data_IF_410164380914
#
_entry.id   IF_410164380914
#
_cell.length_a   1.000
_cell.length_b   1.000
_cell.length_c   1.000
_cell.angle_alpha   90.00
_cell.angle_beta   90.00
_cell.angle_gamma   90.00
#
_symmetry.space_group_name_H-M   'P 1'
#
loop_
_entity.id
_entity.type
_entity.pdbx_description
1 polymer ?
#
# COMPACT_ATOMS: atom_id res chain seq x y z
N UNK A 1 20.78 -1.85 1.81
CA UNK A 1 19.59 -2.29 2.42
C UNK A 1 18.31 -3.29 1.95
N UNK A 2 18.43 -4.41 1.70
CA UNK A 2 17.73 -5.23 0.99
C UNK A 2 16.44 -5.50 1.60
N UNK A 3 15.26 -5.14 1.17
CA UNK A 3 14.07 -5.41 2.00
C UNK A 3 12.97 -6.11 1.47
N UNK A 4 13.31 -7.60 1.43
CA UNK A 4 11.79 -8.42 0.75
C UNK A 4 11.05 -8.42 1.98
N UNK A 5 9.29 -7.98 1.69
CA UNK A 5 8.40 -8.57 1.91
C UNK A 5 7.75 -9.58 1.60
N UNK A 6 7.95 -10.49 2.96
CA UNK A 6 7.01 -11.68 2.88
C UNK A 6 6.11 -11.71 3.69
N UNK A 7 4.68 -12.00 3.22
CA UNK A 7 3.62 -12.13 4.00
C UNK A 7 3.43 -14.45 4.38
N UNK A 8 3.98 -14.12 5.31
CA UNK A 8 3.53 -15.80 6.42
C UNK A 8 2.32 -15.79 6.51
N UNK A 9 2.10 -16.88 6.44
CA UNK A 9 0.47 -17.79 6.78
C UNK A 9 -0.89 -17.20 7.87
N UNK A 10 0.82 -16.89 9.08
CA UNK A 10 -0.22 -16.25 10.61
C UNK A 10 -0.80 -14.98 10.32
N UNK A 11 -1.59 -15.15 10.68
CA UNK A 11 -2.77 -13.87 10.95
C UNK A 11 -1.88 -12.73 11.26
N UNK A 12 -2.38 -11.54 10.93
CA UNK A 12 -2.34 -10.51 11.41
C UNK A 12 -0.94 -9.35 11.67
N UNK A 13 0.54 -10.00 11.09
CA UNK A 13 1.01 -8.80 10.65
C UNK A 13 2.31 -9.06 9.59
N UNK A 14 2.74 -8.44 8.94
CA UNK A 14 3.44 -8.50 7.44
C UNK A 14 4.82 -8.46 8.17
N UNK A 15 5.42 -9.19 7.62
CA UNK A 15 6.95 -9.84 7.90
C UNK A 15 8.37 -9.53 6.93
N UNK A 16 9.11 -8.68 6.97
CA UNK A 16 10.15 -8.54 6.08
C UNK A 16 11.15 -8.96 6.63
N UNK A 17 11.90 -9.95 5.43
CA UNK A 17 13.57 -10.24 5.90
C UNK A 17 14.30 -9.12 5.18
N UNK A 18 15.32 -8.93 5.78
CA UNK A 18 16.27 -7.91 5.74
C UNK A 18 17.89 -8.35 5.64
N UNK A 19 18.45 -8.10 4.59
CA UNK A 19 19.98 -8.61 4.78
C UNK A 19 20.96 -7.16 5.21
N UNK A 20 20.06 -6.44 6.20
CA UNK A 20 21.13 -5.53 6.99
C UNK A 20 21.33 -5.51 8.20
N UNK A 21 19.97 -6.18 8.66
CA UNK A 21 19.59 -6.43 9.71
C UNK A 21 20.21 -6.90 10.99
N UNK A 22 20.84 -6.22 12.03
CA UNK A 22 21.61 -7.65 12.79
C UNK A 22 20.59 -8.42 13.82
N UNK A 23 19.30 -8.48 14.12
CA UNK A 23 18.20 -8.33 14.60
C UNK A 23 17.07 -8.58 14.38
N UNK A 24 16.04 -9.95 14.97
CA UNK A 24 14.92 -10.12 14.93
C UNK A 24 14.15 -9.50 15.47
N UNK A 25 13.14 -8.46 14.62
CA UNK A 25 12.13 -7.13 15.24
C UNK A 25 10.51 -7.40 15.52
N UNK A 26 9.90 -7.36 16.36
CA UNK A 26 8.73 -7.32 16.54
C UNK A 26 8.03 -5.88 16.86
N UNK A 27 6.93 -6.07 16.43
CA UNK A 27 6.05 -4.69 17.16
C UNK A 27 4.91 -5.15 18.17
N UNK A 28 4.49 -6.49 17.95
CA UNK A 28 3.54 -6.85 19.00
C UNK A 28 4.24 -8.08 19.77
N UNK A 29 3.83 -7.56 20.83
CA UNK A 29 3.96 -8.24 22.27
C UNK A 29 3.45 -9.67 22.51
N UNK A 30 2.19 -9.51 21.52
CA UNK A 30 1.30 -11.11 21.91
C UNK A 30 2.35 -12.47 21.27
N UNK A 31 2.92 -11.55 19.82
CA UNK A 31 3.58 -12.88 18.96
C UNK A 31 5.08 -13.47 20.12
N UNK A 32 5.26 -12.37 20.98
CA UNK A 32 6.41 -13.03 21.73
C UNK A 32 6.25 -14.23 23.08
N UNK A 33 6.93 -15.04 22.46
CA UNK A 33 6.82 -16.24 23.26
C UNK A 33 8.09 -16.31 24.29
N UNK A 34 7.80 -17.12 25.72
CA UNK A 34 9.36 -16.92 26.56
C UNK A 34 9.74 -15.64 26.73
N UNK A 35 9.56 -14.51 26.60
CA UNK A 35 9.74 -13.35 26.70
C UNK A 35 10.24 -13.02 28.25
N UNK A 36 11.46 -12.09 28.23
CA UNK A 36 12.02 -11.39 29.05
C UNK A 36 11.93 -10.31 28.89
N UNK A 37 11.22 -8.95 29.90
CA UNK A 37 11.21 -7.66 30.00
C UNK A 37 12.63 -7.25 29.79
N UNK A 38 12.78 -5.98 29.39
CA UNK A 38 14.35 -5.70 29.17
C UNK A 38 14.59 -4.34 30.14
N UNK A 39 15.34 -4.10 30.55
CA UNK A 39 15.48 -2.84 31.45
C UNK A 39 15.76 -1.37 30.53
N UNK A 40 15.67 -0.41 31.19
CA UNK A 40 15.89 0.96 29.93
C UNK A 40 16.98 1.09 29.53
N UNK A 41 17.21 0.60 28.24
CA UNK A 41 18.58 1.07 27.46
C UNK A 41 19.65 -0.08 28.00
N UNK A 42 19.09 -1.27 28.01
CA UNK A 42 19.75 -2.89 27.75
C UNK A 42 19.90 -3.08 26.69
N UNK A 43 18.71 -2.92 25.77
CA UNK A 43 19.40 -3.21 24.38
C UNK A 43 18.90 -2.05 23.85
N UNK A 44 19.48 -1.37 23.15
CA UNK A 44 19.40 -0.37 22.07
C UNK A 44 19.46 -0.23 20.92
N UNK A 45 18.63 -0.71 20.04
CA UNK A 45 18.54 -0.99 18.35
C UNK A 45 19.13 0.38 17.42
N UNK A 46 20.14 0.22 16.85
CA UNK A 46 20.44 1.50 15.41
C UNK A 46 19.80 1.18 14.41
N UNK A 47 18.41 2.07 14.05
CA UNK A 47 17.77 1.94 12.45
C UNK A 47 18.88 2.65 11.53
N UNK A 48 18.08 2.17 10.11
CA UNK A 48 18.63 2.59 9.22
C UNK A 48 18.86 4.29 9.09
N UNK A 49 17.60 4.88 9.67
CA UNK A 49 18.15 6.73 9.58
C UNK A 49 18.88 6.96 10.62
N UNK A 50 19.38 6.62 11.33
CA UNK A 50 20.81 6.62 12.42
C UNK A 50 19.96 6.85 13.85
N UNK A 51 18.88 6.53 14.22
CA UNK A 51 17.91 6.79 15.27
C UNK A 51 18.15 5.38 16.11
N UNK A 52 18.20 5.62 17.14
CA UNK A 52 18.56 5.26 18.38
C UNK A 52 17.41 4.32 19.22
N UNK A 53 16.43 2.67 19.05
CA UNK A 53 15.23 2.95 19.67
C UNK A 53 15.75 1.77 21.04
N UNK A 54 15.54 1.71 21.96
CA UNK A 54 15.24 1.24 22.69
C UNK A 54 14.27 -0.16 22.71
N UNK A 55 14.85 -1.47 22.79
CA UNK A 55 14.03 -2.50 22.74
C UNK A 55 13.16 -2.88 24.55
N UNK A 56 12.04 -3.05 24.35
CA UNK A 56 10.95 -3.38 25.31
C UNK A 56 11.61 -4.79 26.26
N UNK A 57 11.31 -5.83 25.22
CA UNK A 57 12.02 -7.08 26.04
C UNK A 57 12.32 -8.12 24.51
N UNK A 58 12.21 -9.01 24.75
CA UNK A 58 13.06 -10.34 24.29
C UNK A 58 12.45 -11.32 24.60
N UNK A 59 12.76 -12.15 23.21
CA UNK A 59 11.99 -13.67 23.26
C UNK A 59 12.01 -14.66 22.05
N UNK A 60 11.32 -15.45 22.12
CA UNK A 60 10.98 -16.68 20.65
C UNK A 60 10.16 -16.16 19.90
N UNK A 61 10.08 -16.12 18.97
CA UNK A 61 8.90 -15.99 18.00
C UNK A 61 8.82 -17.36 17.42
N UNK A 62 7.74 -18.07 17.41
CA UNK A 62 7.58 -19.33 16.41
C UNK A 62 6.58 -18.91 15.22
N UNK A 63 7.36 -18.65 14.04
CA UNK A 63 6.33 -18.68 12.79
C UNK A 63 6.00 -19.78 12.19
N UNK A 64 4.61 -19.44 11.38
CA UNK A 64 4.13 -21.12 11.38
C UNK A 64 4.37 -20.50 9.18
N UNK A 65 5.12 -20.96 8.50
CA UNK A 65 5.44 -20.93 7.35
C UNK A 65 4.53 -21.63 6.41
N UNK A 66 4.30 -22.92 6.96
CA UNK A 66 3.02 -23.68 5.97
C UNK A 66 2.58 -24.62 7.34
N UNK A 67 1.54 -25.58 7.25
CA UNK A 67 0.55 -27.06 8.49
C UNK A 67 2.43 -27.51 8.61
N UNK A 68 2.94 -27.72 8.10
CA UNK A 68 4.49 -28.84 8.96
C UNK A 68 5.56 -28.03 9.19
N UNK A 69 5.33 -26.54 8.74
CA UNK A 69 6.71 -25.71 9.13
C UNK A 69 6.77 -24.77 9.68
N UNK A 70 7.95 -24.98 10.96
CA UNK A 70 7.74 -23.63 11.79
C UNK A 70 9.04 -22.74 11.87
N UNK A 71 9.67 -21.52 11.99
CA UNK A 71 10.38 -21.16 11.78
C UNK A 71 10.90 -20.53 13.70
N UNK A 72 11.83 -21.00 14.25
CA UNK A 72 11.63 -20.37 15.68
C UNK A 72 12.53 -19.45 15.35
N UNK A 73 12.43 -18.54 15.59
CA UNK A 73 12.81 -17.36 15.83
C UNK A 73 13.28 -16.88 17.35
N UNK A 74 15.40 -16.91 17.23
CA UNK A 74 15.35 -16.75 18.81
C UNK A 74 15.92 -15.15 19.20
N UNK A 75 15.84 -15.03 20.19
CA UNK A 75 16.37 -13.31 20.41
C UNK A 75 15.89 -12.13 19.68
N UNK A 76 14.88 -12.29 19.85
CA UNK A 76 13.65 -11.54 19.04
C UNK A 76 12.93 -10.41 19.84
N UNK A 77 13.41 -9.01 19.29
CA UNK A 77 13.16 -7.82 20.19
C UNK A 77 11.85 -7.16 19.71
N UNK A 78 11.44 -7.20 20.93
CA UNK A 78 10.13 -6.11 20.82
C UNK A 78 9.99 -4.59 20.73
N UNK A 79 9.77 -3.69 20.22
CA UNK A 79 10.26 -2.04 19.61
C UNK A 79 8.66 -2.02 19.33
N UNK A 80 7.90 -1.42 20.26
CA UNK A 80 6.48 -1.24 19.77
C UNK A 80 6.13 -0.15 18.89
N UNK A 81 6.92 0.68 18.59
CA UNK A 81 7.17 2.07 17.73
C UNK A 81 6.96 1.62 16.57
N UNK A 82 7.71 0.19 16.11
CA UNK A 82 8.27 -0.45 14.49
C UNK A 82 7.06 -0.75 13.55
N UNK A 83 7.40 0.17 12.60
CA UNK A 83 5.98 0.14 11.15
C UNK A 83 5.99 -1.72 11.12
N UNK A 84 6.97 -2.36 10.75
CA UNK A 84 6.79 -3.70 10.28
C UNK A 84 7.92 -4.49 11.34
N UNK A 85 7.17 -5.67 11.40
CA UNK A 85 8.36 -6.56 12.15
C UNK A 85 9.63 -6.96 11.16
N UNK A 86 10.21 -7.28 11.65
CA UNK A 86 11.64 -7.93 10.65
C UNK A 86 12.53 -8.84 10.70
N UNK A 87 12.87 -9.96 9.97
CA UNK A 87 13.67 -11.02 10.19
C UNK A 87 14.84 -10.56 9.66
N UNK A 88 15.71 -10.73 10.73
CA UNK A 88 17.35 -10.75 9.91
C UNK A 88 17.81 -11.77 9.04
N UNK A 89 17.82 -12.00 7.63
CA UNK A 89 18.38 -12.87 6.91
C UNK A 89 19.64 -13.57 7.55
N UNK A 90 20.70 -12.50 7.88
CA UNK A 90 22.11 -12.66 8.23
C UNK A 90 21.80 -13.75 9.25
N UNK A 91 20.96 -14.07 10.53
CA UNK A 91 20.70 -14.08 11.64
C UNK A 91 20.29 -15.81 10.93
N UNK A 92 19.51 -15.72 10.41
CA UNK A 92 19.04 -17.24 9.76
C UNK A 92 20.29 -17.90 9.27
N UNK A 93 21.14 -16.96 8.41
CA UNK A 93 21.92 -17.46 7.47
C UNK A 93 23.13 -18.22 8.74
N UNK A 94 23.56 -17.62 9.72
CA UNK A 94 24.11 -18.34 11.02
C UNK A 94 23.41 -19.13 11.68
N UNK A 95 21.77 -19.64 11.81
CA UNK A 95 21.40 -20.43 12.48
C UNK A 95 21.06 -21.89 11.18
N UNK A 96 21.57 -21.43 10.32
CA UNK A 96 22.14 -22.66 8.95
C UNK A 96 21.17 -23.15 8.22
N UNK A 97 20.45 -21.66 7.94
CA UNK A 97 19.01 -21.90 6.65
C UNK A 97 19.79 -21.30 5.74
N UNK A 98 19.72 -21.69 4.36
CA UNK A 98 20.10 -21.07 3.48
C UNK A 98 18.26 -20.31 2.65
N UNK A 99 18.81 -19.67 1.71
CA UNK A 99 18.24 -19.01 0.91
C UNK A 99 18.38 -19.25 -0.62
N UNK A 100 17.19 -19.86 -1.20
CA UNK A 100 16.99 -20.22 -2.66
C UNK A 100 16.26 -19.54 -3.37
N UNK A 101 16.32 -18.99 -4.09
CA UNK A 101 15.32 -18.41 -5.26
C UNK A 101 15.17 -19.23 -6.45
N UNK A 102 14.03 -19.60 -6.87
CA UNK A 102 13.83 -20.46 -7.92
C UNK A 102 12.44 -20.39 -8.48
N UNK A 103 12.28 -20.43 -9.92
CA UNK A 103 11.12 -20.28 -10.03
C UNK A 103 9.75 -19.18 -10.18
N UNK A 104 10.14 -17.82 -9.47
CA UNK A 104 9.45 -16.83 -8.84
C UNK A 104 9.41 -16.91 -7.48
N UNK A 105 10.04 -18.13 -6.76
CA UNK A 105 10.00 -18.32 -5.27
C UNK A 105 11.00 -18.45 -4.65
N UNK A 106 11.30 -17.69 -3.25
CA UNK A 106 11.76 -17.58 -2.47
C UNK A 106 11.69 -18.91 -1.38
N UNK A 107 12.61 -19.35 -1.26
CA UNK A 107 12.83 -20.56 -0.79
C UNK A 107 13.24 -20.21 0.14
N UNK A 108 13.15 -21.10 1.89
CA UNK A 108 13.96 -21.33 2.93
C UNK A 108 14.75 -22.44 3.30
N UNK A 109 15.79 -23.03 2.43
CA UNK A 109 16.57 -23.88 2.71
C UNK A 109 16.96 -24.75 4.38
N UNK A 110 16.77 -25.57 4.72
CA UNK A 110 17.32 -26.46 6.02
C UNK A 110 17.54 -27.45 6.31
N UNK A 111 18.75 -28.48 6.44
CA UNK A 111 18.82 -29.90 6.32
C UNK A 111 18.42 -30.53 5.32
N UNK A 112 18.43 -30.15 4.35
CA UNK A 112 17.50 -30.54 2.97
C UNK A 112 16.41 -30.36 3.00
N UNK A 113 15.84 -30.13 3.73
CA UNK A 113 14.41 -29.34 3.14
C UNK A 113 14.08 -27.84 2.61
N UNK A 114 13.21 -27.80 1.41
CA UNK A 114 13.14 -27.04 1.08
C UNK A 114 11.63 -26.30 1.76
N UNK A 115 11.54 -25.27 1.77
CA UNK A 115 9.97 -24.16 2.35
C UNK A 115 10.09 -22.91 1.46
N UNK A 116 9.13 -22.71 0.41
CA UNK A 116 8.32 -21.60 0.40
C UNK A 116 8.23 -20.90 1.16
N UNK A 117 8.64 -19.42 1.45
CA UNK A 117 8.59 -18.25 1.80
C UNK A 117 7.46 -17.24 1.44
N UNK A 118 7.77 -17.13 0.12
CA UNK A 118 6.85 -16.53 -1.05
C UNK A 118 7.20 -16.49 -2.61
N UNK A 119 6.28 -15.73 -3.07
CA UNK A 119 6.22 -15.45 -4.50
C UNK A 119 6.72 -14.18 -4.63
N UNK A 120 8.16 -14.10 -5.17
CA UNK A 120 8.52 -12.24 -5.60
C UNK A 120 8.23 -12.47 -7.07
N UNK A 121 7.96 -11.14 -7.33
CA UNK A 121 8.15 -10.38 -8.95
C UNK A 121 9.27 -10.57 -9.54
N UNK A 122 9.22 -10.62 -10.75
CA UNK A 122 10.49 -10.02 -11.30
C UNK A 122 11.41 -9.08 -11.36
N UNK A 123 10.47 -8.30 -11.51
CA UNK A 123 11.13 -6.63 -11.21
C UNK A 123 11.97 -6.70 -10.28
N UNK A 124 11.08 -7.37 -8.65
CA UNK A 124 12.04 -7.03 -7.15
C UNK A 124 13.16 -7.59 -7.53
N UNK A 125 12.75 -8.83 -7.90
CA UNK A 125 14.21 -9.67 -8.51
C UNK A 125 15.48 -9.50 -8.91
N UNK A 126 14.81 -8.95 -9.84
CA UNK A 126 15.98 -7.95 -11.13
C UNK A 126 16.34 -6.81 -10.32
N UNK A 127 15.97 -6.44 -9.03
CA UNK A 127 16.35 -5.24 -8.39
C UNK A 127 17.79 -5.61 -6.94
N UNK A 128 17.35 -6.79 -6.70
CA UNK A 128 18.09 -7.27 -5.98
C UNK A 128 19.48 -7.91 -6.26
N UNK A 129 19.21 -8.71 -7.85
CA UNK A 129 20.61 -9.12 -8.56
C UNK A 129 21.19 -7.68 -9.17
N UNK A 130 20.64 -7.10 -9.66
CA UNK A 130 21.65 -5.48 -9.67
C UNK A 130 21.79 -5.02 -8.90
N UNK A 131 21.63 -5.00 -7.59
CA UNK A 131 22.05 -4.38 -5.85
C UNK A 131 23.23 -5.25 -5.90
N UNK A 132 23.79 -6.55 -6.68
CA UNK A 132 24.53 -7.45 -5.83
C UNK A 132 24.62 -8.14 -4.66
N UNK A 133 23.03 -7.93 -4.26
CA UNK A 133 22.44 -8.86 -3.10
C UNK A 133 22.07 -10.27 -3.39
N UNK A 134 22.11 -10.76 -4.22
CA UNK A 134 21.80 -12.19 -4.37
C UNK A 134 22.43 -12.16 -5.89
N UNK A 135 22.93 -13.25 -6.22
CA UNK A 135 23.04 -14.12 -7.46
C UNK A 135 22.45 -15.10 -8.10
N UNK A 136 21.76 -14.62 -9.08
CA UNK A 136 20.71 -15.17 -9.26
C UNK A 136 20.83 -15.68 -11.19
N UNK A 137 21.31 -16.40 -11.57
CA UNK A 137 21.54 -17.22 -13.07
C UNK A 137 20.16 -17.15 -13.76
N UNK A 138 20.15 -16.88 -14.86
CA UNK A 138 19.25 -16.83 -16.21
C UNK A 138 17.74 -15.97 -15.19
N UNK A 139 17.67 -15.10 -14.89
CA UNK A 139 16.39 -13.96 -14.65
C UNK A 139 15.72 -14.06 -15.55
N UNK A 140 16.38 -13.97 -16.78
CA UNK A 140 15.26 -13.58 -18.00
C UNK A 140 14.45 -14.90 -18.33
N UNK A 141 15.03 -15.97 -17.78
CA UNK A 141 14.17 -17.08 -18.45
C UNK A 141 13.56 -18.32 -17.54
N UNK A 142 12.92 -17.25 -16.05
CA UNK A 142 12.62 -17.94 -14.99
C UNK A 142 11.06 -18.31 -15.52
N UNK A 143 10.86 -19.24 -15.66
CA UNK A 143 9.28 -20.16 -15.46
C UNK A 143 8.43 -19.42 -15.25
N UNK A 144 6.78 -19.30 -16.08
CA UNK A 144 5.46 -18.29 -15.15
C UNK A 144 5.25 -19.26 -13.86
N UNK A 145 4.96 -18.47 -13.03
CA UNK A 145 4.37 -19.25 -11.28
C UNK A 145 2.90 -19.26 -11.63
N UNK A 146 2.62 -20.05 -12.08
CA UNK A 146 0.86 -20.46 -12.44
C UNK A 146 0.39 -19.96 -10.80
N UNK A 147 0.63 -20.51 -9.52
CA UNK A 147 -0.36 -20.00 -8.53
C UNK A 147 0.09 -18.08 -8.56
N UNK A 148 1.11 -17.53 -9.03
CA UNK A 148 1.29 -16.17 -9.23
C UNK A 148 0.06 -15.89 -10.18
N UNK A 149 -0.01 -16.60 -11.46
CA UNK A 149 -1.28 -16.02 -12.41
C UNK A 149 -1.96 -16.57 -11.99
N UNK A 150 -3.20 -17.72 -11.30
CA UNK A 150 -4.01 -17.74 -10.61
C UNK A 150 -4.34 -16.29 -9.23
N UNK A 151 -3.47 -15.98 -8.92
CA UNK A 151 -3.44 -15.23 -7.84
C UNK A 151 -3.58 -14.03 -8.45
N UNK A 152 -2.98 -13.51 -9.46
CA UNK A 152 -2.66 -12.09 -10.13
C UNK A 152 -3.72 -12.12 -11.00
N UNK A 153 -4.68 -13.10 -11.53
CA UNK A 153 -5.68 -13.34 -12.61
C UNK A 153 -6.70 -12.17 -12.52
N UNK A 154 -6.83 -10.60 -12.89
CA UNK A 154 -7.74 -10.41 -12.83
C UNK A 154 -8.59 -10.90 -14.00
N UNK A 155 -9.96 -10.97 -13.60
CA UNK A 155 -10.71 -11.56 -14.63
C UNK A 155 -10.85 -10.65 -15.77
N UNK A 156 -10.97 -11.78 -16.85
CA UNK A 156 -10.65 -10.83 -18.19
C UNK A 156 -11.54 -10.32 -18.78
N UNK A 157 -11.22 -8.81 -18.65
CA UNK A 157 -11.93 -8.03 -19.60
C UNK A 157 -13.04 -8.27 -20.27
N UNK A 158 -14.52 -7.90 -19.96
CA UNK A 158 -15.24 -8.48 -20.08
C UNK A 158 -15.55 -8.51 -21.83
N UNK A 159 -16.01 -9.52 -22.47
CA UNK A 159 -15.76 -9.59 -23.96
C UNK A 159 -16.97 -8.64 -24.61
N UNK A 160 -16.78 -7.28 -24.77
CA UNK A 160 -17.61 -6.36 -25.04
C UNK A 160 -17.14 -5.43 -24.94
N UNK A 161 -17.20 -4.20 -25.70
CA UNK A 161 -16.80 -3.08 -25.59
C UNK A 161 -18.18 -2.28 -24.24
N UNK A 162 -18.07 -2.24 -23.22
CA UNK A 162 -19.10 -1.71 -22.71
C UNK A 162 -19.45 -0.01 -23.41
N UNK A 163 -20.71 -0.18 -23.62
CA UNK A 163 -20.85 1.22 -24.81
C UNK A 163 -21.14 2.12 -23.18
N UNK A 164 -20.41 3.31 -23.89
CA UNK A 164 -20.57 4.67 -22.94
C UNK A 164 -21.83 4.68 -22.98
N UNK A 165 -22.03 5.28 -21.37
CA UNK A 165 -23.44 6.40 -21.65
C UNK A 165 -22.96 7.14 -22.46
N UNK A 166 -24.36 7.60 -23.39
CA UNK A 166 -24.47 8.48 -24.11
C UNK A 166 -24.80 10.16 -23.66
N UNK A 167 -25.16 10.22 -22.28
CA UNK A 167 -24.99 11.37 -21.53
C UNK A 167 -24.72 11.30 -20.13
N UNK A 168 -24.73 12.71 -19.32
CA UNK A 168 -24.56 12.82 -18.53
C UNK A 168 -25.35 12.05 -17.35
N UNK A 169 -24.69 11.54 -16.37
CA UNK A 169 -25.88 10.65 -15.04
C UNK A 169 -26.58 9.46 -15.72
N UNK A 170 -26.37 9.29 -16.60
CA UNK A 170 -26.81 7.65 -17.42
C UNK A 170 -26.39 6.37 -16.61
N UNK A 171 -24.72 6.55 -16.32
CA UNK A 171 -24.66 5.50 -15.55
C UNK A 171 -23.65 5.76 -14.46
N UNK A 172 -23.67 5.69 -13.35
CA UNK A 172 -22.67 5.95 -11.92
C UNK A 172 -21.95 4.56 -11.94
N UNK A 173 -21.08 4.51 -11.74
CA UNK A 173 -20.27 3.51 -10.98
C UNK A 173 -19.83 3.78 -9.55
N UNK A 174 -20.11 2.88 -8.79
CA UNK A 174 -19.39 3.59 -7.09
C UNK A 174 -19.05 2.03 -6.54
N UNK A 175 -17.75 2.17 -5.78
CA UNK A 175 -16.59 2.06 -4.71
C UNK A 175 -16.75 2.41 -3.61
N UNK A 176 -16.56 1.26 -2.72
CA UNK A 176 -16.30 1.67 -1.52
C UNK A 176 -14.55 1.16 -1.27
N UNK A 177 -13.22 2.02 -0.84
CA UNK A 177 -12.15 2.05 -0.86
C UNK A 177 -12.19 1.97 0.85
N UNK A 178 -11.34 1.36 1.54
CA UNK A 178 -10.63 1.33 3.23
C UNK A 178 -9.87 0.33 3.55
N UNK A 179 -10.14 0.55 5.30
CA UNK A 179 -9.44 -0.22 6.31
C UNK A 179 -7.96 0.39 5.54
N UNK A 180 -7.82 1.89 5.29
CA UNK A 180 -6.59 2.16 5.35
C UNK A 180 -5.73 2.06 6.70
N UNK A 181 -4.53 1.44 6.41
CA UNK A 181 -3.37 1.12 7.78
C UNK A 181 -2.83 3.01 8.53
N UNK A 182 -3.39 4.09 8.11
CA UNK A 182 -3.12 5.22 8.92
C UNK A 182 -4.81 6.10 8.52
N UNK A 183 -5.37 6.56 9.81
CA UNK A 183 -6.60 7.48 9.89
C UNK A 183 -6.03 8.68 8.98
N UNK A 184 -6.86 9.19 8.31
CA UNK A 184 -6.52 10.64 7.70
C UNK A 184 -6.80 11.54 9.21
N UNK A 185 -6.31 13.07 9.25
CA UNK A 185 -6.15 14.52 10.34
C UNK A 185 -7.80 14.22 10.39
N UNK A 186 -8.71 13.77 9.89
CA UNK A 186 -10.79 13.82 10.06
C UNK A 186 -10.63 12.73 10.63
N UNK A 187 -10.42 11.68 11.12
CA UNK A 187 -10.58 10.20 11.58
C UNK A 187 -10.90 9.46 10.55
N UNK A 188 -10.98 9.25 9.29
CA UNK A 188 -11.17 8.88 8.17
C UNK A 188 -10.19 7.79 7.55
N UNK A 189 -11.16 6.79 7.18
CA UNK A 189 -10.40 5.20 7.28
C UNK A 189 -10.64 5.28 6.18
N UNK A 190 -12.23 4.99 5.28
CA UNK A 190 -12.15 4.51 4.53
C UNK A 190 -12.69 5.95 3.38
N UNK A 191 -13.59 5.66 1.50
CA UNK A 191 -13.94 6.59 0.98
C UNK A 191 -14.60 5.98 -0.23
N UNK A 192 -15.73 6.19 -0.09
CA UNK A 192 -16.57 5.89 -1.64
C UNK A 192 -16.40 7.18 -2.48
N UNK A 193 -16.07 6.46 -3.92
CA UNK A 193 -16.41 6.78 -5.13
C UNK A 193 -17.18 6.80 -6.26
N UNK A 194 -17.93 7.84 -6.49
CA UNK A 194 -19.09 7.79 -7.80
C UNK A 194 -18.23 8.36 -9.13
N UNK A 195 -18.71 7.60 -9.73
CA UNK A 195 -17.86 7.93 -11.39
C UNK A 195 -18.96 8.14 -12.61
N UNK A 196 -19.10 9.50 -13.04
CA UNK A 196 -20.10 9.03 -14.19
C UNK A 196 -19.61 8.62 -15.12
N UNK A 197 -19.85 7.77 -16.07
CA UNK A 197 -19.31 6.94 -17.05
C UNK A 197 -19.48 7.90 -18.92
N UNK A 198 -19.79 9.15 -18.65
CA UNK A 198 -20.00 9.48 -19.87
C UNK A 198 -18.89 10.49 -19.73
N UNK A 199 -18.81 11.63 -18.95
CA UNK A 199 -17.65 12.47 -18.51
C UNK A 199 -16.56 11.87 -18.08
N UNK A 200 -16.28 10.87 -16.92
CA UNK A 200 -15.49 10.19 -16.07
C UNK A 200 -14.80 11.14 -15.31
N UNK A 201 -15.87 11.70 -14.60
CA UNK A 201 -15.84 13.10 -13.65
C UNK A 201 -16.41 12.25 -12.22
N UNK A 202 -15.26 11.86 -11.40
CA UNK A 202 -15.34 11.57 -10.12
C UNK A 202 -15.38 12.29 -8.62
N UNK A 203 -16.59 11.79 -7.94
CA UNK A 203 -16.79 12.58 -6.76
C UNK A 203 -16.45 11.50 -5.99
N UNK A 204 -15.63 11.77 -4.80
CA UNK A 204 -15.02 11.34 -3.84
C UNK A 204 -15.44 11.81 -2.47
N UNK A 205 -16.34 10.84 -1.14
CA UNK A 205 -16.43 11.08 0.00
C UNK A 205 -15.54 10.52 0.98
N UNK A 206 -15.10 10.83 1.87
CA UNK A 206 -14.10 10.51 3.05
C UNK A 206 -15.06 9.98 4.32
N UNK A 207 -15.41 8.77 4.67
CA UNK A 207 -15.59 7.83 5.37
C UNK A 207 -15.41 7.61 6.73
N UNK A 208 -15.33 7.55 8.17
CA UNK A 208 -15.06 6.74 9.21
C UNK A 208 -15.48 5.41 8.92
N UNK A 209 -16.72 5.36 8.92
CA UNK A 209 -17.10 3.33 8.99
C UNK A 209 -17.36 3.76 7.43
N UNK A 210 -17.75 2.11 7.10
CA UNK A 210 -17.95 1.30 6.21
C UNK A 210 -19.67 1.98 6.10
N UNK A 211 -20.46 1.91 7.35
CA UNK A 211 -21.85 2.10 7.24
C UNK A 211 -21.54 3.11 6.96
N UNK A 212 -20.93 4.24 6.77
CA UNK A 212 -21.82 5.95 5.92
C UNK A 212 -21.67 5.66 4.47
N UNK A 213 -21.56 4.77 3.93
CA UNK A 213 -21.68 4.33 2.38
C UNK A 213 -23.00 4.87 1.96
N UNK A 214 -24.08 4.66 2.80
CA UNK A 214 -25.43 4.92 2.33
C UNK A 214 -26.07 6.30 2.33
N UNK A 215 -25.22 6.78 3.37
CA UNK A 215 -25.31 8.47 3.81
C UNK A 215 -24.76 9.39 2.36
N UNK A 216 -23.65 8.84 2.01
CA UNK A 216 -22.93 9.58 1.12
C UNK A 216 -23.60 8.74 -0.38
N UNK A 217 -24.03 8.23 -0.57
CA UNK A 217 -25.37 8.01 -1.56
C UNK A 217 -26.03 8.81 -1.67
N UNK A 218 -27.06 9.45 -0.75
CA UNK A 218 -27.95 10.00 -0.67
C UNK A 218 -27.37 11.44 -0.55
N UNK A 219 -26.21 11.86 0.01
CA UNK A 219 -25.52 12.91 -0.14
C UNK A 219 -25.37 13.21 -2.16
N UNK A 220 -24.98 12.45 -2.46
CA UNK A 220 -24.92 12.15 -3.77
C UNK A 220 -25.90 12.28 -4.90
N UNK A 221 -26.74 11.41 -4.51
CA UNK A 221 -27.98 11.71 -4.95
C UNK A 221 -28.91 12.60 -5.03
N UNK A 222 -28.74 13.50 -3.77
CA UNK A 222 -29.72 14.61 -3.20
C UNK A 222 -29.24 15.94 -4.02
N UNK A 223 -27.75 16.15 -4.23
CA UNK A 223 -27.00 17.04 -5.13
C UNK A 223 -27.29 16.35 -6.93
N UNK A 224 -27.29 15.08 -7.33
CA UNK A 224 -27.23 15.33 -9.15
C UNK A 224 -27.74 14.21 -9.52
N UNK A 225 -28.91 13.16 -9.04
CA UNK A 225 -29.02 12.20 -9.94
C UNK A 225 -30.78 11.51 -9.69
N UNK A 226 -31.50 11.32 -10.77
CA UNK A 226 -32.80 10.64 -11.30
C UNK A 226 -31.86 8.92 -10.55
N UNK A 227 -33.09 7.81 -10.23
CA UNK A 227 -32.66 6.19 -10.15
C UNK A 227 -32.51 5.79 -11.68
N UNK A 228 -31.22 5.20 -11.43
CA UNK A 228 -31.30 3.62 -11.90
C UNK A 228 -29.67 3.06 -12.29
N UNK A 229 -29.95 1.45 -12.19
CA UNK A 229 -28.76 0.91 -12.55
C UNK A 229 -27.66 1.11 -12.25
N UNK A 230 -26.89 0.35 -11.04
CA UNK A 230 -25.52 0.10 -10.53
C UNK A 230 -24.87 -1.33 -11.49
N UNK A 231 -23.89 -1.72 -12.22
CA UNK A 231 -23.40 -2.86 -13.07
C UNK A 231 -22.27 -3.22 -12.82
N UNK A 232 -21.46 -1.76 -13.15
CA UNK A 232 -19.89 -2.17 -13.57
C UNK A 232 -19.06 -1.75 -13.15
N UNK A 233 -18.47 -2.66 -11.76
CA UNK A 233 -17.36 -1.85 -10.20
C UNK A 233 -16.29 -2.16 -11.39
N UNK A 234 -16.02 -2.24 -12.88
CA UNK A 234 -14.22 -2.23 -13.43
C UNK A 234 -13.66 -1.07 -13.28
N UNK A 235 -15.07 -0.23 -13.76
CA UNK A 235 -13.91 1.19 -13.91
C UNK A 235 -13.89 1.84 -12.87
N UNK A 236 -14.58 1.90 -12.08
CA UNK A 236 -14.00 2.60 -10.72
C UNK A 236 -13.15 1.59 -9.42
N UNK A 237 -12.88 0.03 -9.67
CA UNK A 237 -11.74 -0.62 -9.64
C UNK A 237 -10.76 0.03 -10.23
N UNK A 238 -10.52 0.09 -11.51
CA UNK A 238 -9.43 1.08 -12.20
C UNK A 238 -8.71 2.36 -11.53
N UNK A 239 -10.16 3.21 -11.34
CA UNK A 239 -9.62 4.67 -10.76
C UNK A 239 -9.39 4.37 -9.62
N UNK A 240 -9.60 3.79 -8.43
CA UNK A 240 -9.62 3.98 -7.22
C UNK A 240 -8.01 3.15 -7.09
N UNK A 241 -7.59 2.66 -7.75
CA UNK A 241 -6.19 2.14 -8.26
C UNK A 241 -5.47 3.24 -8.12
N UNK A 242 -5.89 3.85 -9.30
CA UNK A 242 -5.29 5.00 -10.14
C UNK A 242 -5.11 6.06 -8.83
N UNK A 243 -6.38 6.25 -8.07
CA UNK A 243 -6.02 7.48 -7.03
C UNK A 243 -5.02 7.52 -5.54
N UNK A 244 -5.71 5.83 -5.29
CA UNK A 244 -4.21 5.17 -4.21
C UNK A 244 -2.83 5.38 -5.11
N UNK A 245 -2.73 4.88 -5.96
CA UNK A 245 -1.27 5.21 -6.54
C UNK A 245 -0.96 6.17 -6.59
N UNK A 246 -1.40 7.54 -7.25
CA UNK A 246 -0.98 8.96 -6.76
C UNK A 246 -0.94 9.34 -5.32
N UNK A 247 -1.68 9.06 -4.31
CA UNK A 247 -1.38 9.38 -3.28
C UNK A 247 -0.32 8.75 -2.57
N UNK A 248 -0.07 7.27 -3.22
CA UNK A 248 1.51 7.03 -2.73
C UNK A 248 2.64 7.98 -3.22
N UNK A 249 2.92 8.14 -4.18
CA UNK A 249 3.79 8.84 -4.88
C UNK A 249 3.50 10.66 -4.32
N UNK A 250 2.07 11.09 -4.15
CA UNK A 250 2.07 12.37 -3.85
C UNK A 250 2.71 12.65 -2.11
N UNK A 251 2.56 11.46 -1.46
CA UNK A 251 3.10 11.23 -0.10
C UNK A 251 4.04 10.63 0.16
N UNK A 252 4.96 10.26 -0.85
CA UNK A 252 6.37 9.59 -0.68
C UNK A 252 7.47 11.07 -0.91
N UNK A 253 7.00 11.95 -1.61
CA UNK A 253 8.15 13.00 -2.29
C UNK A 253 7.57 14.54 -0.93
N UNK A 254 7.09 13.88 0.14
CA UNK A 254 6.75 14.83 0.96
C UNK A 254 7.10 14.48 2.27
N UNK A 255 7.90 14.95 3.29
CA UNK A 255 7.69 15.22 5.01
C UNK A 255 6.20 14.75 5.39
N UNK A 256 5.36 14.69 4.85
CA UNK A 256 4.28 15.24 5.59
C UNK A 256 3.66 13.23 6.36
N UNK A 257 3.10 13.56 7.56
CA UNK A 257 2.57 12.27 8.37
C UNK A 257 1.69 11.84 7.26
N UNK A 258 1.48 10.18 7.25
CA UNK A 258 1.00 9.72 6.66
C UNK A 258 -1.03 10.15 6.85
N UNK A 259 -1.24 10.43 7.63
CA UNK A 259 -2.63 11.21 8.43
C UNK A 259 -2.66 12.14 7.08
N UNK A 260 -2.25 12.82 5.92
CA UNK A 260 -2.17 13.97 5.18
C UNK A 260 -2.85 13.29 4.23
N UNK A 261 -2.78 11.74 4.00
CA UNK A 261 -3.28 11.07 2.62
C UNK A 261 -5.04 11.73 2.06
N UNK A 262 -5.97 11.82 2.90
CA UNK A 262 -7.29 12.61 2.86
C UNK A 262 -7.13 13.78 1.79
N UNK A 263 -6.09 15.48 1.79
CA UNK A 263 -6.27 15.90 1.50
C UNK A 263 -5.21 15.13 0.12
N UNK A 264 -4.61 14.47 0.11
CA UNK A 264 -3.73 14.07 -1.52
C UNK A 264 -4.77 13.39 -1.95
N UNK A 265 -5.61 12.60 -1.49
CA UNK A 265 -7.09 11.70 -2.15
C UNK A 265 -7.69 13.00 -3.05
N UNK A 266 -8.19 13.95 -2.26
CA UNK A 266 -8.80 15.17 -2.97
C UNK A 266 -8.18 15.50 -4.12
N UNK A 267 -7.00 16.20 -3.72
CA UNK A 267 -6.15 17.18 -4.62
C UNK A 267 -6.14 16.00 -6.12
N UNK A 268 -5.71 14.54 -5.80
CA UNK A 268 -5.87 13.43 -6.67
C UNK A 268 -6.75 13.23 -7.58
N UNK A 269 -7.73 13.45 -7.00
CA UNK A 269 -9.03 13.11 -7.63
C UNK A 269 -9.32 14.58 -8.33
N UNK A 270 -9.14 15.71 -8.01
CA UNK A 270 -8.97 16.84 -9.11
C UNK A 270 -8.45 17.15 -9.80
N UNK A 271 -7.28 16.94 -9.87
CA UNK A 271 -6.09 16.68 -10.68
C UNK A 271 -6.30 15.86 -12.32
N UNK A 272 -6.91 14.67 -11.77
CA UNK A 272 -8.01 13.79 -13.01
C UNK A 272 -9.12 14.22 -13.07
N UNK A 273 -9.66 14.94 -12.83
CA UNK A 273 -10.88 15.42 -12.92
C UNK A 273 -10.65 16.74 -14.30
N UNK A 274 -9.89 17.55 -14.17
CA UNK A 274 -9.29 18.53 -14.71
C UNK A 274 -8.22 18.58 -15.68
N UNK A 275 -7.62 17.14 -16.02
CA UNK A 275 -6.47 16.62 -16.87
C UNK A 275 -7.23 15.86 -18.02
N UNK A 276 -7.11 16.25 -19.14
CA UNK A 276 -7.90 15.01 -20.55
C UNK A 276 -6.91 13.48 -20.04
N UNK A 277 -8.00 12.91 -20.83
CA UNK A 277 -8.17 11.74 -20.60
C UNK A 277 -7.23 11.06 -22.15
N UNK A 278 -6.59 9.72 -21.99
CA UNK A 278 -6.56 9.38 -23.54
C UNK A 278 -7.72 9.07 -24.46
N UNK A 279 -8.79 9.01 -23.64
CA UNK A 279 -10.01 8.33 -24.66
C UNK A 279 -11.14 9.76 -24.89
N UNK A 280 -10.41 10.70 -24.35
CA UNK A 280 -11.43 12.10 -24.66
C UNK A 280 -10.57 13.09 -24.26
N UNK A 281 -10.73 14.19 -26.14
CA UNK A 281 -10.04 15.40 -25.90
C UNK A 281 -10.12 16.44 -25.44
N UNK A 282 -11.17 16.64 -24.46
CA UNK A 282 -11.74 17.57 -23.11
C UNK A 282 -11.87 16.90 -21.59
N UNK A 283 -11.31 17.34 -20.66
CA UNK A 283 -11.15 17.16 -19.33
C UNK A 283 -12.73 16.91 -18.95
N UNK A 284 -12.91 15.84 -17.89
CA UNK A 284 -13.81 15.60 -17.07
C UNK A 284 -14.56 16.58 -16.72
N UNK A 285 -13.68 17.30 -16.25
CA UNK A 285 -14.36 18.50 -15.24
C UNK A 285 -14.98 19.71 -16.64
N UNK A 286 -14.34 19.75 -17.89
CA UNK A 286 -15.19 20.60 -18.79
C UNK A 286 -16.39 19.82 -19.38
N UNK A 287 -16.82 18.40 -19.45
CA UNK A 287 -17.39 17.42 -19.86
C UNK A 287 -18.94 17.76 -18.81
N UNK A 288 -18.35 17.80 -17.75
CA UNK A 288 -19.45 17.84 -16.82
C UNK A 288 -20.18 19.05 -16.36
N UNK A 289 -19.14 20.08 -16.27
CA UNK A 289 -19.76 21.54 -16.02
C UNK A 289 -19.92 22.03 -17.34
N UNK A 290 -19.81 21.73 -18.56
CA UNK A 290 -19.64 22.61 -19.65
C UNK A 290 -18.56 23.89 -19.39
N UNK A 291 -17.76 24.03 -19.04
CA UNK A 291 -16.90 25.15 -18.66
C UNK A 291 -15.44 25.00 -18.55
N UNK A 292 -14.91 25.71 -18.78
CA UNK A 292 -13.60 25.58 -19.22
C UNK A 292 -12.51 25.74 -18.30
N UNK A 293 -11.49 25.11 -18.08
CA UNK A 293 -10.69 24.56 -17.11
C UNK A 293 -9.45 25.65 -16.71
N UNK A 294 -9.67 26.20 -15.68
CA UNK A 294 -8.91 27.31 -15.22
C UNK A 294 -7.46 26.60 -14.23
N UNK A 295 -6.34 26.17 -14.99
CA UNK A 295 -5.03 26.15 -14.14
C UNK A 295 -4.23 27.13 -13.47
N UNK A 296 -4.90 27.85 -13.03
CA UNK A 296 -3.87 29.35 -12.64
C UNK A 296 -3.75 29.06 -10.87
N UNK A 297 -4.30 28.73 -9.90
CA UNK A 297 -4.37 28.05 -9.11
C UNK A 297 -4.07 26.57 -8.34
N UNK A 298 -3.62 25.90 -9.57
CA UNK A 298 -2.36 24.32 -8.98
C UNK A 298 -1.20 25.43 -9.10
N UNK A 299 -0.68 24.65 -7.63
CA UNK A 299 0.52 24.32 -7.30
C UNK A 299 1.15 23.22 -7.00
N UNK A 300 2.37 23.22 -6.86
CA UNK A 300 3.60 21.83 -6.92
C UNK A 300 3.29 21.23 -5.51
N UNK A 301 2.73 20.04 -5.41
CA UNK A 301 2.34 18.94 -4.68
C UNK A 301 4.13 19.41 -3.34
N UNK A 302 4.10 20.04 -2.48
CA UNK A 302 5.41 20.56 -1.32
C UNK A 302 4.75 20.38 -0.13
N UNK A 303 5.63 20.18 0.82
CA UNK A 303 5.40 20.75 2.37
C UNK A 303 6.72 21.92 2.28
N UNK A 304 5.80 22.91 2.74
CA UNK A 304 6.31 24.21 2.82
C UNK A 304 6.83 24.10 4.06
N UNK A 305 8.68 24.19 4.23
CA UNK A 305 9.17 24.28 5.38
C UNK A 305 9.19 25.52 6.29
N UNK A 306 8.70 25.32 7.62
CA UNK A 306 8.49 26.41 8.26
C UNK A 306 9.41 26.49 9.13
N UNK A 307 10.62 27.13 8.75
CA UNK A 307 11.81 27.95 9.44
C UNK A 307 11.60 29.14 9.14
N UNK A 308 10.36 29.83 9.47
CA UNK A 308 10.40 31.28 10.03
C UNK A 308 8.97 31.78 10.34
N UNK A 309 9.37 32.55 11.54
CA UNK A 309 8.61 32.87 12.90
C UNK A 309 8.21 34.28 11.85
N UNK A 310 6.29 34.15 12.07
CA UNK A 310 5.37 35.24 12.20
C UNK A 310 4.06 34.58 12.22
N UNK A 311 3.52 34.14 13.26
CA UNK A 311 2.42 34.49 13.35
C UNK A 311 0.72 34.26 12.30
N UNK A 312 1.18 33.16 11.52
CA UNK A 312 -0.16 32.62 9.92
C UNK A 312 0.05 31.05 9.92
N UNK A 313 -1.29 30.82 10.11
CA UNK A 313 -1.65 29.55 10.29
C UNK A 313 -1.18 28.58 9.41
N UNK A 314 -0.75 27.51 9.13
CA UNK A 314 -0.05 26.20 7.96
C UNK A 314 -1.34 26.36 6.93
N UNK A 315 -0.74 26.77 6.43
CA UNK A 315 -1.45 27.56 5.04
C UNK A 315 -1.00 26.02 3.88
N UNK A 316 -1.34 25.01 3.65
CA UNK A 316 -1.55 24.08 2.64
C UNK A 316 -1.71 24.79 0.97
N UNK A 317 -0.72 25.24 0.40
CA UNK A 317 -1.34 25.56 -1.61
C UNK A 317 -1.31 24.37 -2.16
N UNK A 318 -2.69 24.17 -2.84
CA UNK A 318 -3.22 23.65 -3.81
C UNK A 318 -2.44 24.03 -5.13
#
# INVERSE_FOLDING_TARGET
>A
MFVVEVNMVTNSASWVLDTDCGAHICNDLQVLQRSKKLSKDEVVLRLGDGKAVAAEAVGIINLVVSDRVRLELKDCYFVPNMIKNIISILLLDNAGFEFLINEHCFYLMKDGSSHLLGHISQDRMKRLVDSKSLEIDNLDNLPTCESCLKGKMTRKPFVGKSKLANSLLDLIHTNICGLLNTQTRGGFSYFITFIDDHSQYDYVYLMRYKSEAFVRFKEFRLEWTPPGMPQLNGVVERRNRTLLDKIRSMMSFTELPLSFWGYALETAARLLSIAPSKTMAWTPYQIWHCNPTSYKYLRVWVALDTSEASGRQAGFEV
#
